data_IF_743006782173
#
_entry.id   IF_743006782173
#
_cell.length_a   1.000
_cell.length_b   1.000
_cell.length_c   1.000
_cell.angle_alpha   90.00
_cell.angle_beta   90.00
_cell.angle_gamma   90.00
#
_symmetry.space_group_name_H-M   'P 1'
#
loop_
_entity.id
_entity.type
_entity.pdbx_description
1 polymer ?
#
# COMPACT_ATOMS: atom_id res chain seq x y z
N UNK A 1 -16.54 7.43 14.48
CA UNK A 1 -16.53 7.49 13.28
C UNK A 1 -17.63 8.40 12.47
N UNK A 2 -18.30 9.15 13.01
CA UNK A 2 -19.57 10.19 12.58
C UNK A 2 -18.70 10.83 11.54
N UNK A 3 -17.79 11.43 11.84
CA UNK A 3 -16.46 12.51 10.83
C UNK A 3 -16.85 11.81 9.50
N UNK A 4 -16.50 10.74 9.41
CA UNK A 4 -16.07 10.05 7.85
C UNK A 4 -17.29 9.37 7.46
N UNK A 5 -18.17 8.96 8.52
CA UNK A 5 -19.40 8.53 8.06
C UNK A 5 -20.27 9.95 6.93
N UNK A 6 -20.24 11.14 7.75
CA UNK A 6 -20.42 12.41 7.23
C UNK A 6 -19.93 13.00 5.78
N UNK A 7 -18.75 12.39 5.85
CA UNK A 7 -17.71 13.17 4.64
C UNK A 7 -18.39 11.84 3.30
N UNK A 8 -18.08 10.79 4.02
CA UNK A 8 -18.74 9.49 2.48
C UNK A 8 -20.32 10.19 2.17
N UNK A 9 -21.16 10.86 2.94
CA UNK A 9 -22.41 11.24 2.22
C UNK A 9 -21.91 12.27 1.52
N UNK A 10 -21.31 13.37 2.16
CA UNK A 10 -20.94 14.42 1.07
C UNK A 10 -20.57 14.21 0.07
N UNK A 11 -19.89 13.35 -0.03
CA UNK A 11 -18.87 12.92 -1.25
C UNK A 11 -20.15 12.36 -2.42
N UNK A 12 -21.42 12.15 -2.24
CA UNK A 12 -22.40 11.41 -3.14
C UNK A 12 -22.97 12.28 -3.84
N UNK A 13 -22.66 14.05 -3.79
CA UNK A 13 -23.07 15.08 -4.35
C UNK A 13 -21.62 15.62 -5.24
N UNK A 14 -20.69 14.84 -5.04
CA UNK A 14 -19.40 15.22 -6.08
C UNK A 14 -19.68 14.41 -7.15
N UNK A 15 -19.24 15.30 -8.52
CA UNK A 15 -19.22 14.30 -9.89
C UNK A 15 -18.73 13.36 -9.87
N UNK A 16 -19.42 11.93 -10.84
CA UNK A 16 -18.95 10.66 -10.48
C UNK A 16 -17.75 10.36 -11.23
N UNK A 17 -16.48 10.17 -10.28
CA UNK A 17 -15.59 9.94 -11.10
C UNK A 17 -14.93 8.23 -11.36
N UNK A 18 -16.23 7.68 -11.12
CA UNK A 18 -16.53 6.05 -11.75
C UNK A 18 -16.27 5.11 -10.35
N UNK A 19 -17.15 5.91 -9.32
CA UNK A 19 -17.24 5.37 -7.94
C UNK A 19 -18.55 3.95 -7.91
N UNK A 20 -17.47 3.21 -7.14
CA UNK A 20 -17.90 1.75 -7.16
C UNK A 20 -19.56 1.88 -6.40
N UNK A 21 -20.21 0.91 -7.09
CA UNK A 21 -21.36 0.66 -6.50
C UNK A 21 -21.35 0.22 -5.01
N UNK A 22 -20.84 -0.49 -4.26
CA UNK A 22 -20.19 -1.13 -3.05
C UNK A 22 -20.28 0.19 -2.08
N UNK A 23 -19.01 1.26 -2.57
CA UNK A 23 -18.99 2.37 -1.32
C UNK A 23 -20.30 3.18 -1.76
N UNK A 24 -21.04 3.40 -2.95
CA UNK A 24 -22.09 4.08 -3.03
C UNK A 24 -23.08 4.01 -2.29
N UNK A 25 -23.40 2.51 -2.35
CA UNK A 25 -24.55 1.93 -1.47
C UNK A 25 -24.42 1.87 0.12
N UNK A 26 -23.07 2.45 -0.03
CA UNK A 26 -23.07 1.98 1.62
C UNK A 26 -23.40 3.60 2.16
N UNK A 27 -22.82 4.70 1.51
CA UNK A 27 -22.58 6.14 1.60
C UNK A 27 -24.54 6.09 1.25
N UNK A 28 -25.26 5.75 0.94
CA UNK A 28 -26.54 6.16 0.59
C UNK A 28 -27.25 5.11 1.42
N UNK A 29 -26.70 4.29 2.14
CA UNK A 29 -27.19 4.08 3.70
C UNK A 29 -26.98 5.21 4.98
N UNK A 30 -25.55 5.76 4.74
CA UNK A 30 -25.43 6.35 5.57
C UNK A 30 -26.40 7.59 5.95
N UNK A 31 -27.08 8.24 4.60
CA UNK A 31 -27.55 9.32 4.32
C UNK A 31 -28.73 9.05 4.76
N UNK A 32 -29.52 7.93 4.37
CA UNK A 32 -30.88 7.23 5.01
C UNK A 32 -30.84 7.64 6.68
N UNK A 33 -29.57 7.83 7.09
CA UNK A 33 -29.76 7.95 8.65
C UNK A 33 -29.32 6.27 9.28
N UNK A 34 -28.81 5.26 8.28
CA UNK A 34 -28.09 3.81 9.43
C UNK A 34 -27.33 4.25 9.57
N UNK A 35 -27.06 3.75 11.06
CA UNK A 35 -25.34 4.33 11.65
C UNK A 35 -24.43 3.56 11.11
N UNK A 36 -23.28 3.99 11.16
CA UNK A 36 -22.18 3.57 10.27
C UNK A 36 -21.87 2.25 10.42
N UNK A 37 -22.03 1.31 11.83
CA UNK A 37 -21.62 0.13 11.73
C UNK A 37 -22.83 -1.15 11.34
N UNK A 38 -23.91 -0.41 10.73
CA UNK A 38 -24.84 -0.93 9.95
C UNK A 38 -25.28 -1.07 8.29
N UNK A 39 -24.21 0.16 7.84
CA UNK A 39 -24.73 1.06 6.71
C UNK A 39 -23.81 0.01 5.63
N UNK A 40 -23.04 -0.93 6.10
CA UNK A 40 -21.74 -1.76 5.22
C UNK A 40 -22.50 -2.42 4.33
N UNK A 41 -21.99 -2.50 3.44
CA UNK A 41 -22.72 -4.19 2.39
C UNK A 41 -21.83 -4.92 2.14
N UNK A 42 -21.43 -6.38 1.97
CA UNK A 42 -21.35 -7.71 2.14
C UNK A 42 -20.63 -7.51 0.80
N UNK A 43 -19.21 -6.69 0.83
CA UNK A 43 -18.70 -7.15 -0.58
C UNK A 43 -16.94 -7.11 -0.26
N UNK A 44 -16.89 -7.94 -1.69
CA UNK A 44 -15.13 -8.26 -1.02
C UNK A 44 -14.31 -7.08 -2.08
N UNK A 45 -14.96 -6.28 -3.02
CA UNK A 45 -14.54 -5.53 -3.46
C UNK A 45 -13.55 -4.39 -3.01
N UNK A 46 -12.75 -4.11 -4.07
CA UNK A 46 -11.71 -3.15 -3.81
C UNK A 46 -11.68 -1.46 -2.75
N UNK A 47 -13.04 -0.70 -2.75
CA UNK A 47 -13.15 0.54 -2.57
C UNK A 47 -12.43 0.61 -1.13
N UNK A 48 -12.89 -0.31 -0.44
CA UNK A 48 -11.97 0.33 1.21
C UNK A 48 -10.83 0.49 1.27
N UNK A 49 -10.10 -0.84 0.73
CA UNK A 49 -8.32 -0.69 0.43
C UNK A 49 -7.70 0.56 -0.14
N UNK A 50 -8.76 1.19 -0.93
CA UNK A 50 -7.98 1.96 -2.10
C UNK A 50 -8.36 3.58 -1.07
N UNK A 51 -8.51 3.59 -0.18
CA UNK A 51 -8.77 4.98 0.53
C UNK A 51 -7.74 4.96 1.51
N UNK A 52 -7.34 3.59 2.17
CA UNK A 52 -7.18 3.12 3.35
C UNK A 52 -5.37 4.03 4.00
N UNK A 53 -4.82 4.11 2.97
CA UNK A 53 -3.21 4.30 2.82
C UNK A 53 -2.78 5.54 3.70
N UNK A 54 -3.74 6.58 4.11
CA UNK A 54 -3.62 7.83 4.63
C UNK A 54 -3.48 7.79 6.20
N UNK A 55 -3.73 6.11 6.52
CA UNK A 55 -3.87 6.02 8.32
C UNK A 55 -2.53 4.90 8.56
N UNK A 56 -1.87 4.60 7.56
CA UNK A 56 -0.43 3.83 7.51
C UNK A 56 0.07 5.64 7.85
N UNK A 57 -0.08 6.72 7.40
CA UNK A 57 0.80 7.69 7.90
C UNK A 57 0.24 8.62 9.21
N UNK A 58 -0.57 8.34 9.33
CA UNK A 58 -1.35 9.30 10.93
C UNK A 58 -1.47 8.39 11.52
N UNK A 59 -1.04 7.18 11.80
CA UNK A 59 -1.17 5.72 13.28
C UNK A 59 0.10 5.65 12.36
N UNK A 60 1.38 6.17 12.42
CA UNK A 60 2.83 5.62 11.74
C UNK A 60 2.93 4.48 13.07
N UNK A 61 3.45 5.38 13.98
CA UNK A 61 4.21 5.39 15.57
C UNK A 61 3.01 4.38 16.45
N UNK A 62 1.98 4.11 16.19
CA UNK A 62 0.67 3.06 16.99
C UNK A 62 0.10 1.92 16.46
N UNK A 63 1.15 1.10 15.91
CA UNK A 63 0.42 -0.17 14.89
C UNK A 63 -0.87 -1.05 15.59
N UNK A 64 -0.97 -1.21 16.39
CA UNK A 64 -2.53 -1.67 17.21
C UNK A 64 -3.90 -0.67 17.06
N UNK A 65 -3.74 1.00 16.69
CA UNK A 65 -4.61 1.78 16.65
C UNK A 65 -4.51 2.16 15.26
N UNK A 66 -3.40 1.76 14.89
CA UNK A 66 -3.90 1.63 13.04
C UNK A 66 -4.24 0.32 12.75
N UNK A 67 -3.75 -0.80 13.12
CA UNK A 67 -4.74 -1.77 12.69
C UNK A 67 -6.55 -1.50 13.02
N UNK A 68 -6.52 -1.34 14.22
CA UNK A 68 -8.09 -1.15 14.57
C UNK A 68 -8.46 -0.01 13.64
N UNK A 69 -7.93 1.38 13.53
CA UNK A 69 -8.73 2.61 12.51
C UNK A 69 -8.57 2.01 11.38
N UNK A 70 -7.58 1.06 10.56
CA UNK A 70 -8.05 0.68 9.26
C UNK A 70 -9.48 -0.13 9.45
N UNK A 71 -9.40 -1.31 9.94
CA UNK A 71 -10.56 -1.90 9.83
C UNK A 71 -11.73 -1.20 10.18
N UNK A 72 -11.92 -0.23 10.92
CA UNK A 72 -13.34 0.34 11.38
C UNK A 72 -13.81 1.27 10.20
N UNK A 73 -12.54 1.73 9.72
CA UNK A 73 -12.68 2.30 8.42
C UNK A 73 -13.13 1.94 7.12
N UNK A 74 -12.69 1.28 6.78
CA UNK A 74 -12.93 -0.32 5.73
C UNK A 74 -14.59 -0.70 6.02
N UNK A 75 -14.36 -0.96 7.44
CA UNK A 75 -16.51 -1.53 7.70
C UNK A 75 -17.00 -0.61 7.58
N UNK A 76 -17.18 0.44 7.48
CA UNK A 76 -17.95 1.33 7.03
C UNK A 76 -18.84 1.15 5.88
N UNK A 77 -17.90 0.46 4.68
CA UNK A 77 -18.44 0.46 3.48
C UNK A 77 -18.37 -0.59 2.95
N UNK A 78 -17.03 -2.37 4.15
CA UNK A 78 -17.42 -3.26 3.18
C UNK A 78 -17.27 -4.03 4.44
N UNK A 79 -18.12 -5.03 4.21
CA UNK A 79 -18.07 -6.17 5.73
C UNK A 79 -17.11 -7.44 5.31
N UNK A 80 -17.06 -7.81 3.87
CA UNK A 80 -16.41 -9.00 4.15
C UNK A 80 -14.61 -8.99 4.46
N UNK A 81 -14.66 -10.19 5.44
CA UNK A 81 -13.06 -10.06 5.70
C UNK A 81 -11.94 -9.80 5.35
N UNK A 82 -12.24 -10.57 3.96
CA UNK A 82 -10.85 -10.23 2.70
C UNK A 82 -10.69 -8.47 2.58
N UNK A 83 -11.79 -7.83 2.26
CA UNK A 83 -11.92 -6.45 2.17
C UNK A 83 -10.96 -5.90 3.40
N UNK A 84 -12.12 -6.17 4.76
CA UNK A 84 -11.16 -5.81 5.84
C UNK A 84 -9.39 -6.17 5.98
N UNK A 85 -8.94 -7.11 5.87
CA UNK A 85 -7.79 -7.71 5.90
C UNK A 85 -7.12 -7.14 4.79
N UNK A 86 -7.61 -6.86 3.92
CA UNK A 86 -6.53 -5.61 2.46
C UNK A 86 -6.62 -4.22 3.45
N UNK A 87 -7.33 -3.94 3.97
CA UNK A 87 -7.63 -2.66 4.61
C UNK A 87 -6.37 -2.14 5.28
N UNK A 88 -6.41 -3.32 6.59
CA UNK A 88 -5.38 -3.34 7.38
C UNK A 88 -4.18 -3.50 6.83
N UNK A 89 -3.70 -4.15 5.54
CA UNK A 89 -2.90 -4.90 5.49
C UNK A 89 -2.31 -3.24 4.62
N UNK A 90 -3.08 -2.54 3.65
CA UNK A 90 -3.08 -1.65 3.05
C UNK A 90 -2.53 0.03 3.82
N UNK A 91 -3.02 -0.26 4.87
CA UNK A 91 -2.69 0.99 5.87
C UNK A 91 -1.23 0.69 6.52
N UNK A 92 -1.03 -0.75 6.69
CA UNK A 92 0.68 -1.26 7.36
C UNK A 92 1.69 -1.18 6.13
N UNK A 93 1.15 -1.59 4.77
CA UNK A 93 2.48 -1.38 3.95
C UNK A 93 2.69 0.10 4.09
N UNK A 94 2.10 1.19 4.07
CA UNK A 94 2.47 2.52 4.06
C UNK A 94 2.73 2.83 5.48
N UNK A 95 2.43 2.09 6.49
CA UNK A 95 3.31 2.54 7.39
C UNK A 95 4.82 1.88 7.38
N UNK A 96 5.22 0.32 6.70
CA UNK A 96 6.30 0.04 7.08
C UNK A 96 6.94 0.65 5.45
N UNK A 97 6.50 1.26 4.73
CA UNK A 97 7.42 2.27 3.90
C UNK A 97 7.79 3.17 4.38
N UNK A 98 7.03 4.16 5.23
CA UNK A 98 7.73 5.39 5.80
C UNK A 98 8.40 5.05 6.89
N UNK A 99 8.92 3.98 7.39
CA UNK A 99 9.57 3.62 8.27
C UNK A 99 11.16 2.72 7.60
N UNK A 100 10.87 3.19 6.02
CA UNK A 100 12.06 2.60 5.36
C UNK A 100 12.51 0.77 5.06
N UNK A 101 11.54 0.09 5.26
CA UNK A 101 11.25 -1.30 5.16
C UNK A 101 11.34 -1.65 3.74
N UNK A 102 11.99 -2.29 3.42
CA UNK A 102 12.62 -2.86 2.17
C UNK A 102 11.34 -3.51 1.12
N UNK A 103 10.64 -3.60 0.23
CA UNK A 103 9.12 -4.13 -0.17
C UNK A 103 9.82 -5.82 0.01
N UNK A 104 10.98 -6.37 -0.14
CA UNK A 104 10.94 -7.66 0.09
C UNK A 104 10.81 -8.48 1.62
N UNK A 105 11.35 -7.04 2.61
CA UNK A 105 11.19 -7.56 4.38
C UNK A 105 9.77 -7.42 4.78
N UNK A 106 8.53 -7.04 3.91
CA UNK A 106 7.41 -6.28 4.25
C UNK A 106 6.37 -7.42 4.65
N UNK A 107 6.75 -8.59 4.02
CA UNK A 107 6.13 -10.02 4.15
C UNK A 107 5.59 -10.50 5.22
N UNK A 108 6.11 -10.91 6.26
CA UNK A 108 6.42 -11.11 7.53
C UNK A 108 5.28 -9.97 8.27
N UNK A 109 5.65 -8.86 8.38
CA UNK A 109 4.89 -8.19 9.13
C UNK A 109 3.48 -7.96 8.83
N UNK A 110 3.47 -7.68 7.51
CA UNK A 110 1.77 -7.94 6.92
C UNK A 110 1.01 -9.18 7.33
N UNK A 111 1.57 -10.48 6.94
CA UNK A 111 1.25 -11.49 7.40
C UNK A 111 0.74 -11.58 8.92
N UNK A 112 1.51 -10.91 10.01
CA UNK A 112 1.55 -10.85 10.74
C UNK A 112 0.33 -9.58 11.15
N UNK A 113 0.48 -8.82 10.75
CA UNK A 113 -0.82 -7.16 10.67
C UNK A 113 -2.03 -7.82 10.82
N UNK A 114 -2.20 -8.82 9.63
CA UNK A 114 -3.58 -9.44 9.04
C UNK A 114 -3.81 -10.73 9.76
N UNK A 115 -3.03 -11.58 10.48
CA UNK A 115 -3.40 -13.09 10.95
C UNK A 115 -4.84 -12.75 11.83
N UNK A 116 -5.73 -13.78 11.19
CA UNK A 116 -7.01 -14.47 11.32
C UNK A 116 -7.64 -13.72 11.01
N UNK A 117 -7.29 -12.68 10.04
CA UNK A 117 -8.47 -11.96 9.89
C UNK A 117 -9.05 -12.83 8.35
N UNK A 118 -8.35 -12.85 7.11
CA UNK A 118 -9.09 -13.83 6.15
C UNK A 118 -7.76 -14.63 5.64
N UNK A 119 -8.36 -16.09 5.41
CA UNK A 119 -7.60 -17.52 4.70
C UNK A 119 -7.43 -16.46 3.23
N UNK A 120 -8.30 -16.65 2.61
CA UNK A 120 -8.58 -15.48 1.36
C UNK A 120 -7.48 -14.55 0.90
N UNK A 121 -7.31 -13.83 1.71
CA UNK A 121 -6.33 -12.99 1.69
C UNK A 121 -4.60 -13.10 1.92
N UNK A 122 -4.85 -14.10 3.15
CA UNK A 122 -3.39 -14.86 3.48
C UNK A 122 -2.37 -15.41 1.92
N UNK A 123 -3.72 -15.91 1.17
CA UNK A 123 -3.03 -17.15 0.30
C UNK A 123 -3.10 -15.77 -0.94
N UNK A 124 -3.64 -14.58 -1.09
CA UNK A 124 -3.37 -13.74 -2.09
C UNK A 124 -1.72 -12.89 -2.10
N UNK A 125 -1.88 -12.59 -0.18
CA UNK A 125 -0.54 -12.15 0.16
C UNK A 125 0.72 -12.90 -0.37
N UNK A 126 0.32 -14.16 -0.06
CA UNK A 126 1.71 -15.49 -0.05
C UNK A 126 1.82 -15.71 -1.79
N UNK A 127 0.59 -15.50 -2.22
CA UNK A 127 0.86 -15.75 -3.70
C UNK A 127 1.56 -14.60 -4.76
N UNK A 128 1.06 -13.14 -4.21
CA UNK A 128 1.73 -11.99 -4.55
C UNK A 128 3.48 -11.95 -4.26
N UNK A 129 3.78 -12.52 -2.97
CA UNK A 129 5.05 -12.68 -2.53
C UNK A 129 5.99 -13.70 -3.29
N UNK A 130 5.55 -15.38 -3.96
CA UNK A 130 6.25 -16.14 -4.15
C UNK A 130 6.07 -15.87 -6.05
N UNK A 131 5.19 -15.14 -6.35
CA UNK A 131 5.30 -14.39 -7.90
C UNK A 131 6.30 -13.49 -8.48
N UNK A 132 6.59 -12.64 -6.96
CA UNK A 132 7.61 -11.64 -6.99
C UNK A 132 8.68 -12.50 -6.98
N UNK A 133 9.34 -13.56 -6.57
CA UNK A 133 10.30 -14.09 -6.82
C UNK A 133 10.88 -15.40 -7.91
N UNK A 134 9.45 -15.09 -8.52
CA UNK A 134 9.69 -16.36 -9.80
C UNK A 134 9.82 -15.55 -10.70
N UNK A 135 10.36 -17.00 -11.64
CA UNK A 135 10.69 -16.55 -12.96
C UNK A 135 9.63 -15.52 -14.25
N UNK A 136 8.78 -15.47 -13.75
CA UNK A 136 7.41 -14.78 -14.42
C UNK A 136 7.84 -13.77 -14.31
N UNK A 137 7.52 -13.24 -15.89
CA UNK A 137 7.62 -11.65 -16.30
C UNK A 137 6.44 -11.28 -15.48
N UNK A 138 6.67 -9.50 -15.34
CA UNK A 138 5.64 -9.01 -15.12
C UNK A 138 4.11 -8.58 -15.40
N UNK A 139 4.40 -9.00 -17.14
CA UNK A 139 2.95 -9.30 -16.96
C UNK A 139 2.13 -10.18 -16.68
N UNK A 140 2.62 -11.45 -16.92
CA UNK A 140 1.97 -12.57 -16.81
C UNK A 140 2.17 -13.21 -14.92
N UNK A 141 3.09 -12.26 -14.41
CA UNK A 141 2.75 -11.75 -13.11
C UNK A 141 1.16 -11.59 -12.47
N UNK A 142 1.08 -10.59 -13.06
CA UNK A 142 -0.09 -9.82 -13.24
C UNK A 142 -1.94 -10.64 -13.34
N UNK A 143 -1.12 -11.16 -14.32
CA UNK A 143 -2.57 -12.11 -15.28
C UNK A 143 -2.65 -13.06 -14.35
N UNK A 144 -1.94 -13.50 -13.99
CA UNK A 144 -1.71 -14.51 -12.78
C UNK A 144 -2.02 -14.49 -11.11
N UNK A 145 -2.28 -13.07 -10.60
CA UNK A 145 -2.39 -13.29 -9.37
C UNK A 145 -4.36 -12.30 -9.76
N UNK A 146 -4.94 -11.70 -10.58
CA UNK A 146 -6.15 -11.16 -10.81
C UNK A 146 -6.28 -9.99 -11.52
N UNK A 147 -7.38 -9.46 -11.46
CA UNK A 147 -7.86 -8.61 -12.43
C UNK A 147 -7.82 -6.74 -11.52
N UNK A 148 -7.96 -7.36 -10.27
CA UNK A 148 -7.73 -6.33 -9.14
C UNK A 148 -9.18 -5.50 -9.15
N UNK A 149 -10.21 -6.80 -9.48
CA UNK A 149 -11.77 -5.71 -8.90
C UNK A 149 -11.92 -6.36 -7.09
N UNK A 150 -11.39 -7.11 -6.36
CA UNK A 150 -11.30 -8.21 -5.20
C UNK A 150 -10.14 -7.16 -4.64
N UNK A 151 -10.75 -7.20 -3.29
CA UNK A 151 -9.40 -6.21 -2.33
C UNK A 151 -7.73 -6.58 -2.75
N UNK A 152 -7.83 -8.60 -2.39
CA UNK A 152 -7.36 -9.29 -2.22
C UNK A 152 -6.17 -8.83 -3.44
N UNK A 153 -7.00 -9.54 -4.26
CA UNK A 153 -6.09 -9.41 -5.75
C UNK A 153 -5.27 -7.96 -5.94
N UNK A 154 -6.15 -6.80 -5.60
CA UNK A 154 -5.61 -5.54 -5.88
C UNK A 154 -4.06 -5.43 -4.70
N UNK A 155 -4.30 -5.90 -3.64
CA UNK A 155 -3.26 -5.74 -2.78
C UNK A 155 -2.15 -6.98 -3.27
N UNK A 156 -2.43 -7.76 -3.80
CA UNK A 156 -1.45 -9.07 -4.27
C UNK A 156 -0.77 -8.49 -5.60
N UNK A 157 -1.65 -7.83 -6.60
CA UNK A 157 -1.47 -6.86 -7.32
C UNK A 157 -0.06 -5.69 -7.29
N UNK A 158 -0.73 -4.96 -6.55
CA UNK A 158 0.47 -3.83 -5.82
C UNK A 158 1.73 -3.98 -5.30
N UNK A 159 1.68 -5.05 -4.76
CA UNK A 159 2.71 -4.98 -3.09
C UNK A 159 3.59 -6.73 -4.33
N UNK A 160 3.30 -7.27 -5.45
CA UNK A 160 4.41 -7.93 -6.49
C UNK A 160 4.94 -6.75 -7.67
N UNK A 161 3.60 -5.87 -7.41
CA UNK A 161 4.85 -5.10 -9.00
C UNK A 161 5.98 -3.81 -7.66
N UNK A 162 5.38 -3.81 -6.15
CA UNK A 162 6.28 -3.19 -4.97
C UNK A 162 7.50 -3.42 -4.78
N UNK A 163 7.83 -4.99 -5.13
CA UNK A 163 8.86 -5.76 -5.02
C UNK A 163 9.64 -5.96 -6.17
N UNK A 164 8.77 -5.67 -7.30
CA UNK A 164 9.65 -6.03 -8.73
C UNK A 164 9.98 -4.70 -9.05
N UNK A 165 9.73 -3.68 -8.95
CA UNK A 165 10.29 -2.34 -9.23
C UNK A 165 11.13 -2.09 -8.05
N UNK A 166 11.36 -2.19 -6.63
CA UNK A 166 12.26 -2.21 -5.83
C UNK A 166 13.55 -2.80 -6.41
N UNK A 167 13.52 -4.42 -6.65
CA UNK A 167 14.79 -4.99 -7.16
C UNK A 167 15.54 -3.91 -8.44
N UNK A 168 14.40 -3.90 -9.28
CA UNK A 168 15.02 -3.24 -10.65
C UNK A 168 15.35 -2.20 -10.34
N UNK A 169 15.28 -1.28 -9.23
CA UNK A 169 15.62 0.16 -9.24
C UNK A 169 17.24 -0.21 -8.24
N UNK A 170 17.04 -1.16 -7.60
CA UNK A 170 18.52 -1.69 -7.09
C UNK A 170 19.20 -1.74 -7.61
N UNK A 171 18.79 -2.89 -8.28
CA UNK A 171 19.84 -3.34 -9.86
C UNK A 171 20.36 -2.14 -10.93
N UNK A 172 19.56 -1.20 -11.12
CA UNK A 172 19.78 0.29 -11.59
C UNK A 172 20.91 1.04 -11.03
N UNK A 173 20.73 1.00 -10.03
CA UNK A 173 21.53 1.92 -8.87
C UNK A 173 23.04 1.14 -8.90
N UNK A 174 23.04 -0.07 -8.90
CA UNK A 174 24.27 -1.21 -8.73
C UNK A 174 24.87 -1.01 -9.77
N UNK A 175 24.30 -1.09 -11.06
CA UNK A 175 25.02 -0.84 -12.60
C UNK A 175 25.61 0.47 -12.30
N UNK A 176 24.51 1.30 -12.39
CA UNK A 176 25.26 2.66 -12.14
C UNK A 176 26.45 3.31 -11.11
N UNK A 177 26.45 2.66 -10.61
CA UNK A 177 27.59 3.22 -9.15
C UNK A 177 28.99 1.96 -9.67
N UNK A 178 28.79 1.10 -10.15
CA UNK A 178 29.64 0.05 -11.45
C UNK A 178 30.21 0.59 -12.45
N UNK A 179 29.27 1.65 -13.19
CA UNK A 179 29.25 2.12 -14.77
C UNK A 179 29.96 3.52 -14.30
N UNK A 180 29.90 4.18 -13.18
CA UNK A 180 30.65 5.73 -12.37
C UNK A 180 32.06 5.08 -11.76
N UNK A 181 32.43 3.95 -11.13
CA UNK A 181 33.30 3.50 -10.60
C UNK A 181 34.50 2.80 -12.04
N UNK A 182 34.36 2.48 -12.90
CA UNK A 182 34.79 2.04 -14.11
C UNK A 182 35.10 3.18 -14.97
N UNK A 183 34.19 4.21 -15.35
CA UNK A 183 34.05 4.56 -16.30
C UNK A 183 33.33 6.40 -15.89
N UNK A 184 33.31 6.56 -14.75
CA UNK A 184 32.66 8.07 -14.31
C UNK A 184 33.91 8.69 -14.10
N UNK A 185 34.20 9.86 -14.95
CA UNK A 185 35.18 10.63 -14.47
C UNK A 185 35.28 10.93 -12.67
N UNK A 186 36.04 10.75 -12.09
CA UNK A 186 36.59 10.94 -11.41
C UNK A 186 36.77 12.92 -11.05
N UNK A 187 35.59 13.15 -10.75
CA UNK A 187 35.54 14.32 -10.32
C UNK A 187 36.66 15.24 -9.04
N UNK A 188 37.65 15.63 -9.88
CA UNK A 188 39.08 16.03 -9.29
C UNK A 188 38.65 17.61 -8.21
N UNK A 189 37.50 17.27 -7.25
CA UNK A 189 37.22 18.48 -6.36
C UNK A 189 37.90 17.92 -5.51
N UNK A 190 39.33 18.22 -5.46
CA UNK A 190 40.23 17.94 -4.24
C UNK A 190 41.69 18.52 -4.45
N UNK A 191 41.37 19.86 -4.18
CA UNK A 191 42.26 20.27 -3.80
C UNK A 191 42.01 21.95 -3.10
N UNK A 192 42.46 21.84 -1.87
CA UNK A 192 42.33 22.73 -0.93
C UNK A 192 43.63 23.40 -1.37
N UNK A 193 43.56 24.94 -1.79
CA UNK A 193 44.60 25.49 -1.76
C UNK A 193 45.11 25.91 -0.32
N UNK A 194 46.23 25.44 0.07
CA UNK A 194 46.98 25.84 1.51
C UNK A 194 47.30 27.12 0.80
N UNK A 195 46.84 27.92 1.00
CA UNK A 195 47.77 29.43 1.03
C UNK A 195 48.74 29.36 2.37
N UNK A 196 50.18 29.28 2.20
CA UNK A 196 50.96 29.57 2.79
C UNK A 196 52.23 30.27 2.04
N UNK A 197 52.04 31.44 2.15
CA UNK A 197 53.09 32.81 1.96
C UNK A 197 53.80 33.34 2.89
N UNK A 198 55.07 32.71 3.44
CA UNK A 198 55.90 32.98 3.43
C UNK A 198 57.03 34.04 2.55
N UNK A 199 57.22 35.37 2.63
CA UNK A 199 57.93 35.76 3.17
C UNK A 199 59.14 35.80 2.30
N UNK A 200 59.30 37.16 1.79
CA UNK A 200 60.66 37.72 1.27
C UNK A 200 60.59 38.93 0.59
#
# INVERSE_FOLDING_TARGET
MDKIAKELVLWLDEPDLGAGANTKGAALNLRDGIHWSKSRLNSKTCGSLMRIGILGFIFRNDPEKLIKAASISGRITHTHPTANAASVAGAYAVKLALDGVEPTEMFEPLLEGTQGISQEFTQALESSYRTAYSDIGNEDGLKKLGQGWYADETFALAYFLHIALSERLQKSNTDRSEYNRRFGFGCKCGRRHSWSQTGD
#
